data_IF_681275873832
#
_entry.id   IF_681275873832
#
_cell.length_a   1.000
_cell.length_b   1.000
_cell.length_c   1.000
_cell.angle_alpha   90.00
_cell.angle_beta   90.00
_cell.angle_gamma   90.00
#
_symmetry.space_group_name_H-M   'P 1'
#
loop_
_entity.id
_entity.type
_entity.pdbx_description
1 polymer ?
#
# COMPACT_ATOMS: atom_id res chain seq x y z
N UNK A 1 13.75 -15.29 -8.29
CA UNK A 1 13.66 -14.16 -9.04
C UNK A 1 11.48 -14.36 -8.45
N UNK A 2 11.01 -13.39 -8.79
CA UNK A 2 9.51 -12.97 -8.50
C UNK A 2 8.69 -12.85 -9.40
N UNK A 3 7.80 -13.41 -9.31
CA UNK A 3 6.34 -13.19 -10.43
C UNK A 3 5.57 -11.97 -10.02
N UNK A 4 5.23 -10.99 -11.02
CA UNK A 4 4.76 -10.44 -10.36
C UNK A 4 2.86 -10.53 -10.79
N UNK A 5 2.55 -11.56 -12.29
CA UNK A 5 1.41 -12.24 -12.33
C UNK A 5 0.42 -12.79 -11.43
N UNK A 6 1.23 -13.46 -9.85
CA UNK A 6 0.62 -14.11 -8.96
C UNK A 6 0.87 -13.07 -7.66
N UNK A 7 0.65 -11.48 -7.75
CA UNK A 7 1.10 -10.74 -6.83
C UNK A 7 -0.75 -9.93 -6.50
N UNK A 8 -1.30 -10.07 -5.24
CA UNK A 8 -2.29 -9.57 -4.70
C UNK A 8 -1.81 -8.34 -4.00
N UNK A 9 -2.50 -7.15 -3.73
CA UNK A 9 -2.90 -5.96 -3.01
C UNK A 9 -3.84 -5.70 -2.09
N UNK A 10 -3.85 -5.13 -1.14
CA UNK A 10 -4.90 -5.05 -0.39
C UNK A 10 -4.49 -3.45 0.29
N UNK A 11 -5.51 -2.50 0.78
CA UNK A 11 -5.57 -1.93 1.74
C UNK A 11 -6.85 -2.39 2.75
N UNK A 12 -6.35 -2.59 3.90
CA UNK A 12 -7.03 -3.46 4.73
C UNK A 12 -7.60 -5.10 4.30
N UNK A 13 -8.35 -4.92 4.30
CA UNK A 13 -9.40 -6.25 3.60
C UNK A 13 -9.97 -6.07 2.29
N UNK A 14 -9.79 -5.12 1.48
CA UNK A 14 -10.06 -4.51 0.21
C UNK A 14 -9.29 -4.98 -0.54
N UNK A 15 -8.94 -5.42 -1.97
CA UNK A 15 -8.31 -5.46 -2.64
C UNK A 15 -8.29 -4.67 -3.87
N UNK A 16 -6.85 -4.22 -4.18
CA UNK A 16 -6.58 -3.69 -5.20
C UNK A 16 -5.96 -3.97 -6.19
N UNK A 17 -5.15 -5.04 -6.32
CA UNK A 17 -4.45 -5.78 -7.35
C UNK A 17 -4.29 -7.31 -7.29
N UNK A 18 -4.97 -8.00 -8.31
CA UNK A 18 -5.43 -9.43 -7.83
C UNK A 18 -4.88 -9.81 -9.46
N UNK A 19 -4.08 -11.12 -9.10
CA UNK A 19 -3.11 -12.22 -10.13
C UNK A 19 -2.70 -10.62 -10.57
N UNK A 20 -1.41 -9.66 -10.05
CA UNK A 20 -0.58 -8.76 -10.84
C UNK A 20 -1.54 -7.28 -11.77
N UNK A 21 -2.89 -7.61 -11.57
CA UNK A 21 -4.00 -6.56 -12.02
C UNK A 21 -4.71 -5.75 -11.36
N UNK A 22 -4.70 -4.73 -11.75
CA UNK A 22 -5.82 -4.04 -11.16
C UNK A 22 -7.63 -4.49 -10.89
N UNK A 23 -7.87 -4.41 -10.01
CA UNK A 23 -9.58 -4.87 -9.27
C UNK A 23 -10.57 -4.02 -10.08
N UNK A 24 -10.46 -2.87 -11.17
CA UNK A 24 -11.30 -2.04 -11.80
C UNK A 24 -11.96 -1.32 -10.77
N UNK A 25 -12.27 -0.13 -10.97
CA UNK A 25 -12.78 1.08 -10.99
C UNK A 25 -13.59 1.05 -9.60
N UNK A 26 -14.72 0.54 -9.40
CA UNK A 26 -15.33 0.25 -8.25
C UNK A 26 -14.58 -0.36 -7.08
N UNK A 27 -13.97 -1.14 -7.48
CA UNK A 27 -13.36 -1.60 -5.94
C UNK A 27 -12.23 -0.76 -5.64
N UNK A 28 -11.62 -0.22 -6.60
CA UNK A 28 -10.36 1.22 -6.63
C UNK A 28 -11.15 2.03 -6.16
N UNK A 29 -12.70 2.58 -5.81
CA UNK A 29 -13.72 3.36 -5.20
C UNK A 29 -13.38 3.27 -4.23
N UNK A 30 -14.05 1.57 -3.65
CA UNK A 30 -14.42 1.43 -2.26
C UNK A 30 -12.96 1.37 -1.18
N UNK A 31 -11.79 0.95 -1.95
CA UNK A 31 -10.17 0.75 -1.40
C UNK A 31 -9.45 2.51 -1.19
N UNK A 32 -10.05 3.51 -2.09
CA UNK A 32 -10.39 5.09 -1.87
C UNK A 32 -10.75 5.21 -0.94
N UNK A 33 -11.87 4.65 -0.47
CA UNK A 33 -11.87 5.42 1.22
C UNK A 33 -11.25 4.87 2.26
N UNK A 34 -10.66 3.71 1.92
CA UNK A 34 -9.80 3.19 3.36
C UNK A 34 -8.57 4.63 3.54
N UNK A 35 -7.47 4.86 2.37
CA UNK A 35 -6.61 5.97 2.23
C UNK A 35 -7.54 6.70 3.26
N UNK A 36 -8.35 7.48 3.41
CA UNK A 36 -8.95 8.02 4.25
C UNK A 36 -8.87 8.45 5.79
N UNK A 37 -8.58 7.45 6.32
CA UNK A 37 -8.39 6.80 7.19
C UNK A 37 -7.50 7.29 8.06
N UNK A 38 -7.21 7.44 9.41
CA UNK A 38 -6.01 8.02 9.91
C UNK A 38 -5.05 6.77 10.05
N UNK A 39 -5.25 5.80 9.75
CA UNK A 39 -4.34 4.54 9.86
C UNK A 39 -4.67 3.30 8.77
N UNK A 40 -4.16 2.54 8.44
CA UNK A 40 -4.62 1.38 7.75
C UNK A 40 -3.47 0.56 7.30
N UNK A 41 -4.03 -0.84 6.96
CA UNK A 41 -2.86 -2.06 6.50
C UNK A 41 -2.88 -1.94 5.09
N UNK A 42 -1.44 -1.78 4.46
CA UNK A 42 -1.33 -2.64 3.10
C UNK A 42 -0.45 -4.27 3.41
N UNK A 43 -1.32 -4.79 2.89
CA UNK A 43 -0.97 -6.40 2.63
C UNK A 43 -0.78 -6.65 1.28
N UNK A 44 0.85 -6.74 0.76
CA UNK A 44 1.25 -7.47 -0.03
C UNK A 44 1.25 -9.15 -0.07
N UNK A 45 0.23 -9.74 -0.88
CA UNK A 45 0.85 -11.41 -0.94
C UNK A 45 1.30 -12.11 -2.10
N UNK A 46 2.55 -11.91 -1.99
CA UNK A 46 3.36 -12.75 -3.43
C UNK A 46 3.60 -14.05 -4.00
N UNK A 47 2.35 -14.76 -3.26
CA UNK A 47 1.95 -16.34 -3.69
C UNK A 47 3.07 -17.05 -3.88
N UNK A 48 4.27 -16.58 -3.25
CA UNK A 48 5.76 -17.48 -3.77
C UNK A 48 6.59 -18.38 -2.48
N UNK A 49 5.78 -18.56 -1.40
CA UNK A 49 6.40 -18.81 -0.13
C UNK A 49 5.48 -18.74 0.71
N UNK A 50 6.28 -19.18 2.17
CA UNK A 50 5.47 -19.07 3.40
C UNK A 50 6.22 -17.66 4.56
N UNK A 51 6.82 -17.31 3.49
CA UNK A 51 7.46 -16.10 4.86
C UNK A 51 6.82 -15.22 4.58
N UNK A 52 6.45 -14.54 5.98
CA UNK A 52 6.05 -13.56 6.42
C UNK A 52 6.95 -11.91 6.70
N UNK A 53 6.79 -10.68 6.91
CA UNK A 53 7.42 -9.68 7.32
C UNK A 53 6.39 -8.49 7.59
N UNK A 54 6.73 -7.46 8.59
CA UNK A 54 5.76 -6.31 8.79
C UNK A 54 6.82 -5.14 9.25
N UNK A 55 6.10 -4.60 8.42
CA UNK A 55 6.80 -2.94 8.87
C UNK A 55 5.69 -2.13 8.99
N UNK A 56 6.21 -0.92 9.81
CA UNK A 56 5.61 -0.07 10.16
C UNK A 56 5.75 1.47 9.34
N UNK A 57 4.87 2.29 8.49
CA UNK A 57 5.85 3.48 8.01
C UNK A 57 4.43 4.58 7.96
N UNK A 58 4.59 5.42 7.60
CA UNK A 58 4.23 6.81 7.76
C UNK A 58 3.45 7.45 6.13
N UNK A 59 2.70 8.36 5.88
CA UNK A 59 2.65 9.04 4.41
C UNK A 59 3.98 10.12 4.60
N UNK A 60 4.47 10.52 3.31
CA UNK A 60 4.88 11.71 3.11
C UNK A 60 4.53 12.96 3.08
N UNK A 61 4.17 13.77 3.90
CA UNK A 61 2.84 15.03 4.21
C UNK A 61 4.18 15.95 4.02
N UNK A 62 3.03 17.21 3.88
CA UNK A 62 3.60 18.86 3.51
C UNK A 62 4.36 18.78 4.60
N UNK A 63 3.79 18.57 5.52
CA UNK A 63 4.72 19.63 7.07
C UNK A 63 5.73 18.31 7.12
N UNK A 64 6.08 17.11 6.77
CA UNK A 64 7.60 16.36 7.19
C UNK A 64 8.12 17.12 6.26
N UNK A 65 8.16 18.05 5.25
CA UNK A 65 9.08 18.64 4.25
C UNK A 65 9.22 19.47 5.06
N UNK A 66 8.60 20.24 5.19
CA UNK A 66 8.70 21.76 6.11
C UNK A 66 9.60 21.45 7.12
N UNK A 67 9.38 20.73 8.08
CA UNK A 67 10.10 20.36 9.26
C UNK A 67 12.05 20.09 8.63
N UNK A 68 11.82 19.26 7.82
CA UNK A 68 13.26 18.87 7.22
C UNK A 68 13.69 19.95 5.84
N UNK A 69 13.03 20.81 5.26
CA UNK A 69 13.56 21.38 4.31
C UNK A 69 14.10 22.90 5.19
N UNK A 70 13.99 23.00 6.70
CA UNK A 70 14.72 24.04 7.42
C UNK A 70 16.12 23.44 7.80
N UNK A 71 16.80 23.04 7.38
CA UNK A 71 18.01 21.81 7.58
C UNK A 71 18.48 21.46 6.57
N UNK A 72 19.58 23.46 6.61
CA UNK A 72 20.18 24.00 5.86
C UNK A 72 21.29 23.22 4.92
N UNK A 73 20.84 22.77 3.68
CA UNK A 73 21.90 21.99 2.69
C UNK A 73 23.66 22.76 2.96
#
# INVERSE_FOLDING_TARGET
RMDPNRVDVFFDRKPIVKNGRGVGGQRETEAGQVLKNKSFKVTVDLHQGRNEFSVFTTDLSLDYVKINASYRS
#
